data_IF_468471578107
#
_entry.id   IF_468471578107
#
_cell.length_a   1.000
_cell.length_b   1.000
_cell.length_c   1.000
_cell.angle_alpha   90.00
_cell.angle_beta   90.00
_cell.angle_gamma   90.00
#
_symmetry.space_group_name_H-M   'P 1'
#
loop_
_entity.id
_entity.type
_entity.pdbx_description
1 polymer ?
#
# COMPACT_ATOMS: atom_id res chain seq x y z
N UNK A 1 -11.81 5.27 -12.26
CA UNK A 1 -11.77 5.97 -11.12
C UNK A 1 -12.56 4.84 -10.06
N UNK A 2 -12.30 4.45 -8.97
CA UNK A 2 -13.34 3.85 -8.39
C UNK A 2 -13.84 4.32 -7.17
N UNK A 3 -15.00 4.27 -7.15
CA UNK A 3 -15.50 5.19 -6.06
C UNK A 3 -15.42 4.81 -4.69
N UNK A 4 -15.46 3.99 -4.86
CA UNK A 4 -15.14 2.50 -3.08
C UNK A 4 -14.06 2.85 -2.70
N UNK A 5 -12.70 3.05 -3.97
CA UNK A 5 -11.22 3.23 -3.21
C UNK A 5 -11.22 4.91 -2.55
N UNK A 6 -12.34 5.64 -3.90
CA UNK A 6 -11.88 6.80 -3.24
C UNK A 6 -12.75 7.39 -1.87
N UNK A 7 -14.01 6.58 -1.17
CA UNK A 7 -14.69 6.47 -0.45
C UNK A 7 -14.08 5.53 0.66
N UNK A 8 -13.41 4.85 0.49
CA UNK A 8 -12.18 4.40 1.77
C UNK A 8 -11.20 5.27 2.31
N UNK A 9 -10.47 5.45 1.15
CA UNK A 9 -9.38 6.61 1.32
C UNK A 9 -10.02 7.55 2.38
N UNK A 10 -11.37 8.25 2.04
CA UNK A 10 -11.78 9.55 3.27
C UNK A 10 -11.80 9.04 4.41
N UNK A 11 -12.11 7.88 4.71
CA UNK A 11 -12.23 7.50 5.94
C UNK A 11 -10.77 6.49 6.82
N UNK A 12 -9.90 6.43 6.21
CA UNK A 12 -8.86 5.32 6.28
C UNK A 12 -7.66 6.38 7.36
N UNK A 13 -7.04 5.31 7.63
CA UNK A 13 -6.18 5.75 8.83
C UNK A 13 -4.94 6.79 8.14
N UNK A 14 -4.80 6.65 7.25
CA UNK A 14 -3.26 7.69 5.78
C UNK A 14 -3.96 8.98 5.93
N UNK A 15 -3.29 9.76 6.31
CA UNK A 15 -3.11 11.26 6.52
C UNK A 15 -3.33 11.56 4.65
N UNK A 16 -2.35 11.22 4.07
CA UNK A 16 -2.44 11.67 2.98
C UNK A 16 -3.05 10.65 1.66
N UNK A 17 -3.84 11.90 1.28
CA UNK A 17 -5.22 11.18 0.30
C UNK A 17 -4.58 10.15 -0.99
N UNK A 18 -3.42 10.55 -1.48
CA UNK A 18 -2.81 9.52 -2.74
C UNK A 18 -2.19 8.16 -2.06
N UNK A 19 -1.61 8.58 -0.80
CA UNK A 19 -1.35 7.42 0.34
C UNK A 19 -2.36 6.35 0.40
N UNK A 20 -3.34 6.91 0.91
CA UNK A 20 -4.52 6.39 1.39
C UNK A 20 -5.36 5.67 0.22
N UNK A 21 -5.55 6.38 -1.55
CA UNK A 21 -5.96 5.38 -2.59
C UNK A 21 -5.17 4.15 -2.87
N UNK A 22 -3.81 4.81 -2.78
CA UNK A 22 -3.20 4.05 -3.04
C UNK A 22 -2.94 2.44 -1.80
N UNK A 23 -3.50 2.49 -0.87
CA UNK A 23 -3.92 1.51 0.57
C UNK A 23 -4.79 0.20 -0.55
N UNK A 24 -6.21 1.55 -0.30
CA UNK A 24 -7.50 1.34 -0.93
C UNK A 24 -7.54 0.51 -2.27
N UNK A 25 -6.85 0.87 -3.21
CA UNK A 25 -6.55 0.20 -4.18
C UNK A 25 -5.66 -1.42 -3.88
N UNK A 26 -4.75 -1.33 -3.28
CA UNK A 26 -4.47 -2.32 -3.29
C UNK A 26 -5.57 -3.84 -2.20
N UNK A 27 -5.73 -2.98 -1.23
CA UNK A 27 -6.67 -3.90 -0.56
C UNK A 27 -8.25 -4.53 -1.88
N UNK A 28 -8.45 -3.58 -2.35
CA UNK A 28 -9.45 -4.09 -3.55
C UNK A 28 -9.12 -4.86 -4.45
N UNK A 29 -8.02 -5.02 -5.07
CA UNK A 29 -7.33 -6.20 -5.78
C UNK A 29 -6.47 -7.56 -5.09
N UNK A 30 -6.64 -7.60 -3.81
CA UNK A 30 -6.09 -8.34 -3.03
C UNK A 30 -4.52 -8.34 -3.03
N UNK A 31 -3.57 -6.98 -3.36
CA UNK A 31 -2.46 -7.02 -3.11
C UNK A 31 -1.86 -7.24 -1.64
N UNK A 32 -0.94 -8.40 -2.24
CA UNK A 32 0.19 -8.97 -0.91
C UNK A 32 0.96 -8.20 -0.16
N UNK A 33 1.03 -6.90 -1.10
CA UNK A 33 2.61 -5.88 -0.50
C UNK A 33 2.21 -4.46 -0.92
N UNK A 34 2.36 -3.22 -0.76
CA UNK A 34 2.80 -2.03 -1.35
C UNK A 34 4.12 -2.00 -1.48
N UNK A 35 4.66 -1.89 -2.61
CA UNK A 35 6.56 -1.55 -2.65
C UNK A 35 6.33 -0.18 -3.10
N UNK A 36 7.32 0.79 -2.09
CA UNK A 36 7.52 1.82 -2.03
C UNK A 36 8.97 2.35 -1.74
N UNK A 37 9.68 3.55 -2.19
CA UNK A 37 10.67 3.96 -1.22
C UNK A 37 10.31 4.99 0.15
N UNK A 38 9.11 5.46 -0.05
CA UNK A 38 8.48 6.01 1.47
C UNK A 38 7.78 4.67 2.22
N UNK A 39 8.39 4.69 2.83
CA UNK A 39 7.60 3.10 3.78
C UNK A 39 6.90 3.87 5.46
N UNK A 40 7.61 5.19 5.24
CA UNK A 40 7.25 6.03 6.71
C UNK A 40 5.71 6.59 6.24
N UNK A 41 5.45 6.89 5.43
CA UNK A 41 3.89 7.64 4.83
C UNK A 41 2.96 6.55 5.08
N UNK A 42 3.21 5.48 4.77
CA UNK A 42 2.22 3.88 4.76
C UNK A 42 2.35 3.53 6.22
N UNK A 43 3.09 4.19 7.30
CA UNK A 43 2.93 3.86 8.65
C UNK A 43 1.84 2.92 9.02
N UNK A 44 0.43 3.69 8.73
CA UNK A 44 -0.91 3.06 9.24
C UNK A 44 -1.64 1.96 8.13
N UNK A 45 -0.90 2.04 7.56
CA UNK A 45 -1.38 1.07 5.87
C UNK A 45 -1.98 -0.58 6.57
N UNK A 46 -3.07 -0.80 6.55
CA UNK A 46 -2.90 -2.51 6.72
C UNK A 46 -2.79 -3.46 5.46
N UNK A 47 -1.97 -3.04 4.65
CA UNK A 47 -1.37 -3.85 3.81
C UNK A 47 0.18 -3.96 4.26
N UNK A 48 1.02 -4.99 4.35
CA UNK A 48 2.26 -4.78 4.49
C UNK A 48 2.75 -3.78 3.28
N UNK A 49 4.07 -2.89 3.68
CA UNK A 49 4.75 -2.27 3.15
C UNK A 49 6.00 -2.12 3.21
N UNK A 50 6.91 -2.47 1.97
CA UNK A 50 8.20 -2.52 1.86
C UNK A 50 8.80 -1.65 0.99
N UNK A 51 10.65 -1.64 1.12
CA UNK A 51 11.43 -1.08 0.49
C UNK A 51 11.46 -1.90 -0.59
N UNK A 52 11.95 -0.96 -1.92
CA UNK A 52 12.61 -1.86 -3.32
C UNK A 52 13.36 -2.94 -3.37
N UNK A 53 14.66 -2.76 -2.12
CA UNK A 53 15.60 -3.86 -1.98
C UNK A 53 15.46 -4.64 -1.00
N UNK A 54 13.68 -4.71 -0.19
CA UNK A 54 13.51 -6.05 0.80
C UNK A 54 12.53 -6.77 -0.77
N UNK A 55 11.98 -6.15 -1.62
CA UNK A 55 11.07 -7.18 -2.38
C UNK A 55 12.26 -7.87 -3.26
N UNK A 56 12.92 -7.18 -3.85
CA UNK A 56 14.18 -7.83 -4.57
C UNK A 56 14.72 -8.60 -3.82
N UNK A 57 15.03 -8.41 -2.70
CA UNK A 57 15.41 -10.10 -1.79
C UNK A 57 14.57 -10.92 -1.62
N UNK A 58 13.56 -10.37 -1.26
CA UNK A 58 12.15 -11.50 -1.61
C UNK A 58 12.26 -12.50 -2.73
N UNK A 59 12.00 -11.77 -3.89
CA UNK A 59 12.44 -12.27 -5.14
C UNK A 59 13.95 -13.46 -5.29
N UNK A 60 14.88 -12.94 -4.75
CA UNK A 60 15.82 -13.81 -4.61
C UNK A 60 15.47 -15.21 -3.82
N UNK A 61 15.30 -14.49 -2.91
CA UNK A 61 14.98 -16.01 -1.62
C UNK A 61 13.38 -16.66 -2.16
N UNK A 62 13.06 -16.44 -2.93
CA UNK A 62 12.40 -17.52 -3.78
C UNK A 62 10.87 -17.28 -3.05
N UNK A 63 10.89 -16.39 -2.92
CA UNK A 63 9.34 -15.68 -2.90
C UNK A 63 8.72 -15.51 -4.44
#
# INVERSE_FOLDING_TARGET
>A
MNRTVLEQALIGKISDFEDAVIEQSGLLVGADVIVTRNTKDFMNASIPVIGPDEMLLMMNEGL
#
